data_IF_766631822757
#
_entry.id   IF_766631822757
#
_cell.length_a   1.000
_cell.length_b   1.000
_cell.length_c   1.000
_cell.angle_alpha   90.00
_cell.angle_beta   90.00
_cell.angle_gamma   90.00
#
_symmetry.space_group_name_H-M   'P 1'
#
loop_
_entity.id
_entity.type
_entity.pdbx_description
1 polymer ?
#
# COMPACT_ATOMS: atom_id res chain seq x y z
N UNK A 1 25.17 18.65 -27.96
CA UNK A 1 24.22 18.88 -27.53
C UNK A 1 23.77 20.46 -27.27
N UNK A 2 22.63 21.33 -27.22
CA UNK A 2 22.65 22.93 -26.97
C UNK A 2 21.22 22.29 -26.17
N UNK A 3 20.74 22.04 -24.90
CA UNK A 3 20.09 22.21 -24.13
C UNK A 3 19.62 23.29 -23.99
N UNK A 4 18.15 23.23 -24.63
CA UNK A 4 17.14 24.45 -25.04
C UNK A 4 16.46 24.99 -23.48
N UNK A 5 16.63 24.62 -22.21
CA UNK A 5 16.33 24.85 -21.43
C UNK A 5 17.82 25.08 -20.41
N UNK A 6 17.80 25.90 -19.44
CA UNK A 6 18.78 26.39 -18.26
C UNK A 6 18.60 25.65 -17.37
N UNK A 7 20.04 24.54 -17.80
CA UNK A 7 20.32 23.02 -16.83
C UNK A 7 20.92 23.92 -15.67
N UNK A 8 20.43 24.64 -14.61
CA UNK A 8 21.16 24.71 -13.63
C UNK A 8 20.90 23.56 -12.42
N UNK A 9 22.07 23.96 -11.78
CA UNK A 9 22.30 22.81 -10.64
C UNK A 9 20.85 22.84 -9.57
N UNK A 10 20.56 24.06 -9.26
CA UNK A 10 19.19 23.80 -8.27
C UNK A 10 18.23 23.44 -9.37
N UNK A 11 17.73 23.38 -10.59
CA UNK A 11 16.85 22.56 -10.86
C UNK A 11 16.80 20.96 -10.70
N UNK A 12 18.52 20.31 -10.88
CA UNK A 12 18.54 18.91 -10.88
C UNK A 12 17.96 18.12 -9.25
N UNK A 13 18.59 19.83 -8.58
CA UNK A 13 18.63 19.38 -6.93
C UNK A 13 17.14 19.08 -7.01
N UNK A 14 16.27 20.18 -7.46
CA UNK A 14 14.96 19.94 -6.93
C UNK A 14 14.13 19.10 -7.58
N UNK A 15 14.70 18.33 -8.76
CA UNK A 15 14.33 16.94 -9.25
C UNK A 15 14.61 16.11 -8.30
N UNK A 16 15.85 15.89 -8.18
CA UNK A 16 16.20 14.56 -7.11
C UNK A 16 14.93 14.55 -5.69
N UNK A 17 15.37 16.06 -5.28
CA UNK A 17 14.61 15.92 -3.99
C UNK A 17 13.35 15.76 -4.06
N UNK A 18 12.27 15.64 -5.47
CA UNK A 18 11.28 15.42 -5.24
C UNK A 18 10.81 13.71 -5.26
N UNK A 19 11.79 13.27 -6.22
CA UNK A 19 11.65 12.08 -6.58
C UNK A 19 12.04 10.92 -5.50
N UNK A 20 13.20 11.31 -4.42
CA UNK A 20 13.69 10.61 -3.21
C UNK A 20 12.13 11.03 -2.28
N UNK A 21 11.96 12.32 -1.89
CA UNK A 21 10.53 12.46 -1.58
C UNK A 21 9.57 11.74 -1.46
N UNK A 22 9.09 10.90 -3.50
CA UNK A 22 7.95 10.02 -3.38
C UNK A 22 8.43 8.75 -3.10
N UNK A 23 10.19 8.29 -3.32
CA UNK A 23 10.51 7.03 -3.02
C UNK A 23 10.17 6.50 -1.30
N UNK A 24 10.42 7.61 -0.51
CA UNK A 24 10.66 7.31 1.19
C UNK A 24 9.00 7.73 1.23
N UNK A 25 8.31 8.11 1.02
CA UNK A 25 6.51 8.14 0.66
C UNK A 25 6.30 6.69 0.30
N UNK A 26 6.56 5.89 -0.52
CA UNK A 26 6.55 4.93 -1.05
C UNK A 26 6.33 3.78 -0.45
N UNK A 27 8.01 3.98 0.14
CA UNK A 27 8.79 2.82 0.92
C UNK A 27 8.03 2.78 2.87
N UNK A 28 7.64 3.65 2.95
CA UNK A 28 6.54 3.89 4.24
C UNK A 28 5.58 3.57 4.09
N UNK A 29 4.70 3.62 3.38
CA UNK A 29 3.30 2.99 2.75
C UNK A 29 3.08 1.63 2.51
N UNK A 30 5.00 0.86 1.82
CA UNK A 30 4.44 -0.47 2.14
C UNK A 30 5.19 -1.41 3.02
N UNK A 31 5.83 -0.33 4.02
CA UNK A 31 5.93 -1.36 5.17
C UNK A 31 4.83 -1.30 6.09
N UNK A 32 4.14 -0.06 6.20
CA UNK A 32 2.90 0.04 6.69
C UNK A 32 2.07 -1.00 6.47
N UNK A 33 1.55 -0.91 4.89
CA UNK A 33 0.90 -2.02 4.18
C UNK A 33 1.66 -3.39 4.87
N UNK A 34 2.60 -4.08 4.80
CA UNK A 34 3.41 -5.63 5.28
C UNK A 34 2.85 -5.89 6.46
N UNK A 35 3.10 -4.77 7.72
CA UNK A 35 2.35 -4.67 9.19
C UNK A 35 1.07 -5.17 8.95
N UNK A 36 0.45 -4.44 8.53
CA UNK A 36 -1.36 -4.47 8.59
C UNK A 36 -1.95 -5.55 7.78
N UNK A 37 -0.98 -5.76 6.45
CA UNK A 37 -1.92 -6.89 5.55
C UNK A 37 -2.23 -8.07 6.34
N UNK A 38 -1.66 -8.92 7.39
CA UNK A 38 -1.17 -10.03 7.79
C UNK A 38 -2.83 -10.25 8.77
N UNK A 39 -2.76 -8.88 9.89
CA UNK A 39 -3.59 -9.00 10.64
C UNK A 39 -4.87 -8.86 10.26
N UNK A 40 -5.13 -7.76 9.17
CA UNK A 40 -6.61 -7.13 8.35
C UNK A 40 -7.20 -8.83 7.47
N UNK A 41 -5.92 -9.49 6.87
CA UNK A 41 -6.41 -10.85 6.14
C UNK A 41 -7.12 -12.08 7.82
N UNK A 42 -6.73 -11.81 8.53
CA UNK A 42 -6.71 -12.40 9.42
C UNK A 42 -8.15 -12.51 10.23
N UNK A 43 -8.68 -10.81 10.25
CA UNK A 43 -9.87 -10.42 10.42
C UNK A 43 -10.97 -10.55 9.83
N UNK A 44 -10.40 -10.65 8.23
CA UNK A 44 -11.75 -10.94 7.21
C UNK A 44 -11.80 -12.54 7.18
N UNK A 45 -10.98 -13.42 7.45
CA UNK A 45 -11.09 -14.53 7.37
C UNK A 45 -12.04 -15.00 8.62
N UNK A 46 -11.52 -14.51 9.67
CA UNK A 46 -12.43 -15.15 10.92
C UNK A 46 -14.10 -14.76 10.91
N UNK A 47 -14.38 -13.44 10.38
CA UNK A 47 -16.16 -12.77 9.76
C UNK A 47 -16.57 -13.49 8.74
N UNK A 48 -15.82 -14.18 7.53
CA UNK A 48 -16.15 -14.99 6.73
C UNK A 48 -15.97 -15.89 7.70
N UNK A 49 -15.72 -17.03 8.12
CA UNK A 49 -16.13 -18.22 8.78
C UNK A 49 -17.02 -17.85 9.42
N UNK A 50 -16.83 -17.64 10.75
CA UNK A 50 -18.22 -16.92 11.41
C UNK A 50 -19.54 -16.78 10.61
N UNK A 51 -19.91 -16.06 9.60
CA UNK A 51 -20.72 -15.63 8.59
C UNK A 51 -21.13 -17.20 7.72
N UNK A 52 -20.10 -17.89 7.14
CA UNK A 52 -20.03 -19.02 6.63
C UNK A 52 -20.92 -20.13 7.74
N UNK A 53 -20.19 -20.14 9.05
CA UNK A 53 -21.03 -21.06 9.98
C UNK A 53 -22.35 -20.73 10.35
N UNK A 54 -22.73 -19.39 10.49
CA UNK A 54 -24.20 -19.01 10.64
C UNK A 54 -24.64 -19.52 9.96
N UNK A 55 -24.90 -19.42 8.11
CA UNK A 55 -25.31 -19.67 7.44
C UNK A 55 -25.40 -20.89 7.11
N UNK A 56 -23.95 -21.87 7.83
CA UNK A 56 -24.48 -23.36 7.51
C UNK A 56 -25.89 -24.21 8.68
N UNK A 57 -25.45 -23.60 10.36
CA UNK A 57 -26.70 -23.45 10.94
C UNK A 57 -27.94 -23.17 10.19
N UNK A 58 -28.46 -21.87 9.99
CA UNK A 58 -29.47 -21.48 9.31
C UNK A 58 -29.73 -22.58 8.07
N UNK A 59 -29.32 -23.12 6.97
CA UNK A 59 -29.48 -23.59 6.03
C UNK A 59 -30.15 -25.08 6.48
N UNK A 60 -29.63 -25.59 7.21
CA UNK A 60 -29.91 -26.90 7.65
C UNK A 60 -29.09 -28.11 7.21
N UNK A 61 -28.18 -27.23 6.64
CA UNK A 61 -27.13 -28.28 6.31
C UNK A 61 -26.06 -28.90 7.53
N UNK A 62 -26.17 -29.16 8.61
CA UNK A 62 -25.24 -30.04 9.05
C UNK A 62 -24.14 -30.97 9.05
#
# INVERSE_FOLDING_TARGET
MVVCFPSTPKKLAATVSFFLSGAVLFGYGLHLWHVNAAPQQARIKARNEFVRDRLRKKSGKI
#
